data_IF_734086010506
#
_entry.id   IF_734086010506
#
_cell.length_a   1.000
_cell.length_b   1.000
_cell.length_c   1.000
_cell.angle_alpha   90.00
_cell.angle_beta   90.00
_cell.angle_gamma   90.00
#
_symmetry.space_group_name_H-M   'P 1'
#
loop_
_entity.id
_entity.type
_entity.pdbx_description
1 polymer ?
#
# COMPACT_ATOMS: atom_id res chain seq x y z
N UNK A 1 -1.92 -3.64 -22.46
CA UNK A 1 -0.67 -2.97 -23.13
C UNK A 1 -1.52 -2.82 -24.15
N UNK A 2 -2.32 -2.62 -24.70
CA UNK A 2 -2.98 -2.11 -25.99
C UNK A 2 -3.81 -1.01 -25.20
N UNK A 3 -4.23 -0.51 -24.14
CA UNK A 3 -5.02 0.50 -23.83
C UNK A 3 -3.42 1.40 -23.24
N UNK A 4 -2.51 1.42 -23.36
CA UNK A 4 -1.10 2.11 -22.72
C UNK A 4 -1.36 1.83 -21.24
N UNK A 5 -1.77 0.87 -20.84
CA UNK A 5 -1.31 0.47 -19.58
C UNK A 5 0.01 -0.19 -19.37
N UNK A 6 0.74 0.21 -18.39
CA UNK A 6 2.17 -0.21 -18.02
C UNK A 6 2.53 -0.75 -16.50
N UNK A 7 1.41 -0.34 -15.90
CA UNK A 7 1.33 -0.49 -14.22
C UNK A 7 0.14 -1.62 -14.11
N UNK A 8 0.54 -2.32 -13.89
CA UNK A 8 -0.87 -3.46 -12.50
C UNK A 8 -0.66 -3.66 -10.71
N UNK A 9 -1.52 -3.19 -10.45
CA UNK A 9 -1.28 -3.49 -8.94
C UNK A 9 -2.50 -4.37 -8.98
N UNK A 10 -1.95 -5.87 -7.65
CA UNK A 10 -2.90 -7.25 -7.81
C UNK A 10 -3.41 -6.78 -6.29
N UNK A 11 -4.64 -7.72 -6.67
CA UNK A 11 -4.78 -8.19 -4.90
C UNK A 11 -5.74 -9.32 -4.41
N UNK A 12 -5.69 -9.68 -3.38
CA UNK A 12 -6.70 -10.86 -3.29
C UNK A 12 -7.35 -11.14 -1.72
N UNK A 13 -8.19 -10.06 -1.81
CA UNK A 13 -8.61 -9.64 -0.62
C UNK A 13 -9.74 -11.38 -0.42
N UNK A 14 -9.85 -11.53 0.74
CA UNK A 14 -10.60 -12.95 1.42
C UNK A 14 -10.09 -14.06 1.25
N UNK A 15 -10.60 -14.91 1.72
CA UNK A 15 -10.77 -16.54 1.48
C UNK A 15 -10.06 -16.88 -0.35
N UNK A 16 -9.17 -17.62 -0.72
CA UNK A 16 -8.48 -18.29 -1.61
C UNK A 16 -9.41 -19.53 -2.05
N UNK A 17 -10.13 -19.28 -3.16
CA UNK A 17 -10.60 -20.46 -3.97
C UNK A 17 -10.42 -21.74 -4.00
N UNK A 18 -10.90 -22.72 -3.55
CA UNK A 18 -10.75 -24.24 -3.48
C UNK A 18 -9.70 -24.84 -1.72
N UNK A 19 -9.94 -23.63 -0.73
CA UNK A 19 -9.67 -23.81 0.41
C UNK A 19 -7.74 -23.85 0.29
N UNK A 20 -7.33 -23.54 -0.62
CA UNK A 20 -6.11 -23.47 -0.34
C UNK A 20 -5.69 -22.43 0.10
N UNK A 21 -4.43 -22.31 1.14
CA UNK A 21 -3.27 -21.75 1.88
C UNK A 21 -3.03 -20.30 0.92
N UNK A 22 -2.94 -19.19 1.59
CA UNK A 22 -2.65 -18.38 1.18
C UNK A 22 -0.65 -18.08 0.49
N UNK A 23 -0.16 -18.37 1.62
CA UNK A 23 0.95 -18.70 1.43
C UNK A 23 1.81 -20.22 1.04
N UNK A 24 0.60 -20.98 0.53
CA UNK A 24 0.79 -22.22 -0.30
C UNK A 24 1.67 -22.46 -1.35
N UNK A 25 1.84 -23.09 -1.96
CA UNK A 25 2.71 -23.68 -3.69
C UNK A 25 1.27 -23.20 -4.68
N UNK A 26 0.08 -23.74 -4.30
CA UNK A 26 -0.85 -23.15 -5.22
C UNK A 26 -0.81 -21.43 -5.09
N UNK A 27 -0.60 -20.44 -4.31
CA UNK A 27 -0.15 -19.30 -4.56
C UNK A 27 1.18 -18.91 -4.77
N UNK A 28 1.75 -19.42 -5.08
CA UNK A 28 3.29 -19.12 -5.10
C UNK A 28 3.27 -19.15 -6.49
N UNK A 29 2.96 -20.43 -7.37
CA UNK A 29 2.85 -20.27 -8.46
C UNK A 29 1.69 -19.36 -8.94
N UNK A 30 0.94 -19.17 -9.04
CA UNK A 30 -0.09 -18.02 -9.30
C UNK A 30 0.63 -16.50 -9.54
N UNK A 31 1.45 -16.19 -8.23
CA UNK A 31 1.99 -14.83 -8.55
C UNK A 31 3.39 -15.50 -9.49
N UNK A 32 3.62 -15.91 -9.27
CA UNK A 32 4.96 -16.06 -10.51
C UNK A 32 4.29 -16.23 -11.60
N UNK A 33 3.39 -17.21 -11.89
CA UNK A 33 2.89 -16.67 -13.69
C UNK A 33 1.99 -15.17 -14.11
N UNK A 34 1.62 -14.58 -13.04
CA UNK A 34 1.24 -13.19 -12.99
C UNK A 34 2.23 -12.06 -13.26
N UNK A 35 3.60 -12.46 -12.34
CA UNK A 35 4.65 -11.56 -12.91
C UNK A 35 5.27 -11.66 -14.41
N UNK A 36 5.49 -13.42 -14.38
CA UNK A 36 5.64 -13.77 -16.24
C UNK A 36 4.97 -13.34 -17.42
N UNK A 37 3.47 -13.18 -16.92
CA UNK A 37 2.70 -13.06 -17.73
C UNK A 37 2.53 -11.30 -17.68
N UNK A 38 2.95 -10.19 -17.10
CA UNK A 38 2.93 -9.15 -16.99
C UNK A 38 4.38 -9.03 -17.63
N UNK A 39 5.23 -9.79 -17.61
CA UNK A 39 6.45 -9.39 -18.32
C UNK A 39 6.46 -9.64 -19.71
N UNK A 40 5.50 -10.44 -20.28
CA UNK A 40 5.67 -10.30 -21.99
C UNK A 40 4.66 -9.43 -22.21
N UNK A 41 4.19 -8.87 -21.57
CA UNK A 41 3.16 -7.52 -21.81
C UNK A 41 4.23 -6.30 -21.39
N UNK A 42 5.40 -6.23 -21.20
CA UNK A 42 5.96 -4.77 -20.50
C UNK A 42 5.40 -4.34 -20.01
N UNK A 43 4.41 -4.91 -18.55
CA UNK A 43 3.89 -4.17 -17.80
C UNK A 43 5.05 -4.74 -16.22
N UNK A 44 4.70 -3.61 -15.41
CA UNK A 44 4.94 -3.79 -13.73
C UNK A 44 4.02 -4.34 -13.31
N UNK A 45 4.30 -4.86 -12.10
CA UNK A 45 3.39 -5.09 -10.99
C UNK A 45 3.91 -4.57 -9.80
N UNK A 46 2.44 -3.89 -8.85
CA UNK A 46 2.64 -3.61 -7.45
C UNK A 46 1.83 -4.76 -7.07
N UNK A 47 2.48 -5.85 -6.01
CA UNK A 47 1.82 -6.97 -5.57
C UNK A 47 0.69 -6.60 -4.18
N UNK A 48 -0.38 -6.51 -4.31
CA UNK A 48 -1.28 -6.70 -2.75
C UNK A 48 -1.49 -8.37 -2.11
N UNK A 49 -1.64 -8.13 -0.74
CA UNK A 49 -1.98 -9.96 -0.23
C UNK A 49 -0.95 -10.65 -0.33
N UNK A 50 0.49 -10.18 -0.92
CA UNK A 50 1.00 -11.02 -1.64
C UNK A 50 1.48 -12.31 -0.59
N UNK A 51 2.35 -12.96 -1.61
CA UNK A 51 2.91 -14.48 -0.63
C UNK A 51 3.68 -13.75 -0.05
N UNK A 52 4.43 -14.61 0.98
CA UNK A 52 6.16 -14.11 1.41
C UNK A 52 6.90 -13.94 0.09
N UNK A 53 7.80 -13.26 0.70
CA UNK A 53 9.08 -12.72 -0.61
C UNK A 53 9.71 -14.40 -0.81
N UNK A 54 9.65 -14.41 -2.09
CA UNK A 54 10.35 -15.68 -2.65
C UNK A 54 11.41 -15.69 -3.29
N UNK A 55 12.05 -14.10 -3.72
CA UNK A 55 13.78 -13.95 -4.46
C UNK A 55 12.62 -13.67 -6.08
N UNK A 56 11.25 -14.13 -6.28
CA UNK A 56 10.97 -13.84 -7.39
C UNK A 56 11.20 -12.09 -8.22
N UNK A 57 11.51 -11.51 -7.68
CA UNK A 57 11.72 -9.96 -8.19
C UNK A 57 13.41 -9.98 -8.88
N UNK A 58 13.96 -10.73 -7.95
CA UNK A 58 14.90 -10.81 -8.41
C UNK A 58 15.39 -11.48 -10.28
N UNK A 59 14.62 -12.60 -10.30
CA UNK A 59 14.76 -13.13 -11.63
C UNK A 59 13.85 -12.48 -12.68
N UNK A 60 12.85 -11.41 -11.99
CA UNK A 60 11.72 -10.69 -12.73
C UNK A 60 11.45 -9.18 -12.42
N UNK A 61 12.29 -8.20 -12.60
CA UNK A 61 12.49 -7.04 -12.05
C UNK A 61 11.25 -6.20 -12.78
N UNK A 62 10.20 -6.50 -13.11
CA UNK A 62 8.54 -5.76 -13.04
C UNK A 62 8.19 -6.06 -12.22
N UNK A 63 8.37 -7.04 -11.50
CA UNK A 63 7.92 -7.26 -10.04
C UNK A 63 8.33 -5.87 -8.81
N UNK A 64 8.15 -4.76 -9.24
CA UNK A 64 8.39 -3.56 -8.66
C UNK A 64 8.29 -3.80 -6.79
N UNK A 65 7.19 -3.86 -6.49
CA UNK A 65 6.63 -3.35 -5.16
C UNK A 65 6.15 -4.65 -4.58
N UNK A 66 5.60 -5.24 -3.34
CA UNK A 66 4.76 -5.82 -2.63
C UNK A 66 4.11 -5.02 -1.50
N UNK A 67 2.78 -5.45 -1.34
CA UNK A 67 2.17 -4.78 0.33
C UNK A 67 2.82 -5.81 1.55
N UNK A 68 2.17 -6.88 1.91
CA UNK A 68 3.35 -7.67 2.64
C UNK A 68 2.96 -7.17 4.01
N UNK A 69 2.82 -6.70 5.01
CA UNK A 69 2.44 -6.00 5.37
C UNK A 69 1.40 -5.06 6.07
N UNK A 70 0.80 -4.63 7.03
CA UNK A 70 -0.08 -3.50 7.79
C UNK A 70 -0.12 -2.44 6.68
N UNK A 71 -0.44 -2.08 5.72
CA UNK A 71 -0.38 -0.53 5.29
C UNK A 71 -1.15 0.74 5.54
N UNK A 72 -0.83 1.74 4.95
CA UNK A 72 -1.69 2.90 5.60
C UNK A 72 -3.13 3.08 5.49
N UNK A 73 -3.52 1.99 4.29
CA UNK A 73 -5.23 2.07 4.76
C UNK A 73 -6.02 0.95 5.79
N UNK A 74 -5.04 1.20 6.59
CA UNK A 74 -5.70 0.72 8.51
C UNK A 74 -5.84 1.56 8.89
N UNK A 75 -5.43 2.98 8.51
CA UNK A 75 -5.88 4.23 9.41
C UNK A 75 -7.28 4.59 9.26
N UNK A 76 -8.13 4.30 8.10
CA UNK A 76 -9.11 4.56 7.53
C UNK A 76 -10.19 3.40 8.28
N UNK A 77 -10.23 2.35 8.81
CA UNK A 77 -10.97 1.09 9.05
C UNK A 77 -10.62 0.40 10.09
N UNK A 78 -9.57 0.55 11.39
CA UNK A 78 -9.48 0.51 12.36
C UNK A 78 -9.10 1.73 13.21
N UNK A 79 -8.27 1.25 14.64
CA UNK A 79 -7.87 2.79 15.67
C UNK A 79 -6.35 2.95 14.81
N UNK A 80 -5.95 2.58 13.53
CA UNK A 80 -5.33 3.46 12.85
C UNK A 80 -3.82 2.47 13.37
N UNK A 81 -2.36 3.05 12.32
CA UNK A 81 -1.55 2.41 12.87
C UNK A 81 -0.55 3.11 13.77
N UNK A 82 -0.24 2.41 14.51
CA UNK A 82 0.41 3.38 15.68
C UNK A 82 1.67 3.94 15.15
N UNK A 83 2.27 4.32 15.94
CA UNK A 83 3.58 5.32 15.02
C UNK A 83 4.61 4.42 15.62
N UNK A 84 4.72 3.32 16.57
CA UNK A 84 5.91 2.31 16.39
C UNK A 84 5.94 1.52 15.25
N UNK A 85 4.76 1.41 14.54
CA UNK A 85 4.77 0.41 13.49
C UNK A 85 5.89 0.70 12.39
N UNK A 86 5.54 2.04 11.93
CA UNK A 86 5.85 2.64 10.83
C UNK A 86 7.25 3.02 10.61
N UNK A 87 7.96 3.02 11.85
CA UNK A 87 9.44 2.85 11.94
C UNK A 87 10.15 1.96 12.41
N UNK A 88 9.11 0.81 12.70
CA UNK A 88 9.58 -0.91 12.70
C UNK A 88 9.97 -1.32 11.14
N UNK A 89 9.13 -0.80 10.37
CA UNK A 89 9.26 -1.45 8.79
C UNK A 89 10.45 -1.59 8.29
N UNK A 90 11.09 -0.06 8.29
CA UNK A 90 12.12 -0.75 7.89
C UNK A 90 13.12 -1.72 8.35
N UNK A 91 12.96 -1.87 9.83
CA UNK A 91 13.95 -2.74 10.21
C UNK A 91 13.50 -4.19 10.10
N UNK A 92 12.10 -4.23 9.51
CA UNK A 92 11.60 -5.84 9.22
C UNK A 92 11.08 -5.87 8.08
N UNK A 93 9.87 -5.57 7.78
CA UNK A 93 9.46 -6.02 6.27
C UNK A 93 10.11 -5.55 4.93
N UNK A 94 11.00 -4.31 5.54
CA UNK A 94 11.70 -3.89 4.06
C UNK A 94 13.49 -4.72 4.17
N UNK A 95 13.08 -5.48 4.77
CA UNK A 95 14.56 -6.48 5.13
C UNK A 95 14.51 -7.38 3.73
N UNK A 96 12.67 -8.28 3.42
CA UNK A 96 12.52 -8.11 2.32
C UNK A 96 12.42 -7.87 1.03
N UNK A 97 12.81 -6.79 0.80
CA UNK A 97 12.36 -5.76 -0.30
C UNK A 97 11.72 -4.54 -0.63
N UNK A 98 11.13 -3.80 -1.64
CA UNK A 98 10.24 -2.95 -1.48
C UNK A 98 9.03 -3.00 -0.78
N UNK A 99 8.76 -2.28 -0.46
CA UNK A 99 7.13 -2.08 0.28
C UNK A 99 6.09 -1.03 -0.18
N UNK A 100 5.01 -1.29 -0.91
CA UNK A 100 3.77 -0.33 -1.02
C UNK A 100 3.30 -0.29 0.13
N UNK A 101 3.18 0.90 1.03
CA UNK A 101 2.75 1.42 2.42
C UNK A 101 1.77 2.51 1.99
N UNK A 102 1.82 3.25 1.03
CA UNK A 102 1.14 4.31 0.28
C UNK A 102 0.87 4.93 2.01
N UNK A 103 2.15 5.88 2.15
CA UNK A 103 1.87 6.95 3.01
C UNK A 103 1.61 8.37 2.67
N UNK A 104 1.89 9.30 2.97
CA UNK A 104 1.75 10.66 2.82
C UNK A 104 0.23 11.51 3.10
N UNK A 105 -0.52 11.00 4.13
CA UNK A 105 -2.00 11.77 4.85
C UNK A 105 -1.76 13.21 4.89
N UNK A 106 -1.58 14.23 4.30
CA UNK A 106 -1.71 15.80 4.77
C UNK A 106 -3.08 16.00 5.69
N UNK A 107 -4.11 15.69 5.05
CA UNK A 107 -5.27 16.01 5.94
C UNK A 107 -5.62 15.22 7.00
N UNK A 108 -4.55 15.54 8.02
CA UNK A 108 -3.91 14.20 9.27
C UNK A 108 -5.18 14.20 9.88
N UNK A 109 -5.98 15.86 10.38
CA UNK A 109 -6.92 15.82 10.93
C UNK A 109 -8.62 15.36 10.64
N UNK A 110 -8.39 15.29 9.03
CA UNK A 110 -9.39 14.68 8.36
C UNK A 110 -10.68 16.17 7.75
N UNK A 111 -9.94 17.51 8.30
CA UNK A 111 -10.68 18.60 8.23
C UNK A 111 -11.59 18.73 7.31
N UNK A 112 -11.03 18.77 5.88
CA UNK A 112 -11.67 18.34 4.56
C UNK A 112 -13.16 17.40 4.53
N UNK A 113 -12.63 16.44 4.53
CA UNK A 113 -13.37 15.10 4.93
C UNK A 113 -14.35 15.19 5.83
N UNK A 114 -14.06 16.08 7.22
CA UNK A 114 -14.91 15.73 8.19
C UNK A 114 -15.87 16.53 8.04
N UNK A 115 -15.73 17.73 7.24
CA UNK A 115 -17.17 19.01 6.89
C UNK A 115 -17.27 17.98 5.29
N UNK A 116 -17.12 17.25 4.64
CA UNK A 116 -18.15 17.06 3.45
C UNK A 116 -19.47 16.60 3.56
N UNK A 117 -19.93 16.87 3.06
CA UNK A 117 -21.37 16.43 2.64
C UNK A 117 -21.55 14.40 2.25
N UNK A 118 -20.64 13.62 1.13
CA UNK A 118 -20.02 12.83 0.90
C UNK A 118 -19.33 12.04 2.17
N UNK A 119 -18.88 12.84 3.19
CA UNK A 119 -18.21 11.68 4.38
C UNK A 119 -19.63 10.70 4.38
N UNK A 120 -18.50 9.57 4.42
CA UNK A 120 -18.83 8.19 4.62
C UNK A 120 -17.92 8.05 6.16
N UNK A 121 -18.85 7.46 7.03
CA UNK A 121 -18.35 6.75 8.14
C UNK A 121 -17.89 5.52 8.21
N UNK A 122 -17.03 5.22 7.59
CA UNK A 122 -16.44 3.63 7.99
C UNK A 122 -16.22 3.16 9.71
N UNK A 123 -15.93 2.82 10.17
CA UNK A 123 -16.41 1.44 11.07
C UNK A 123 -15.89 2.25 12.16
N UNK A 124 -15.46 3.76 12.43
CA UNK A 124 -15.37 4.67 13.13
C UNK A 124 -16.67 5.25 13.64
N UNK A 125 -17.26 4.77 14.64
CA UNK A 125 -18.27 5.69 14.93
C UNK A 125 -18.31 7.60 14.54
N UNK A 126 -19.09 8.31 14.97
CA UNK A 126 -19.49 9.64 14.38
C UNK A 126 -18.73 10.58 15.71
N UNK A 127 -18.44 9.51 16.90
CA UNK A 127 -17.96 10.17 18.43
C UNK A 127 -16.47 10.40 18.25
N UNK A 128 -15.55 9.47 17.20
CA UNK A 128 -14.28 9.14 17.27
C UNK A 128 -13.51 10.33 16.89
N UNK A 129 -12.45 11.12 17.82
CA UNK A 129 -11.78 11.80 17.27
C UNK A 129 -10.59 11.49 15.89
N UNK A 130 -11.20 11.72 14.79
CA UNK A 130 -10.72 10.53 13.88
C UNK A 130 -9.48 11.40 13.39
N UNK A 131 -8.50 11.05 13.24
CA UNK A 131 -7.17 11.65 13.30
C UNK A 131 -6.00 10.54 12.71
N UNK A 132 -5.30 10.47 11.97
CA UNK A 132 -4.26 9.95 11.55
C UNK A 132 -3.12 9.99 12.76
N UNK A 133 -2.72 8.76 13.27
CA UNK A 133 -1.62 9.40 14.53
C UNK A 133 -0.60 9.64 14.11
N UNK A 134 0.28 10.57 13.75
CA UNK A 134 1.25 11.11 12.25
C UNK A 134 1.65 12.11 12.87
N UNK A 135 2.68 13.11 12.27
CA UNK A 135 3.04 14.24 11.79
C UNK A 135 3.27 14.68 10.22
N UNK A 136 3.28 15.83 9.94
CA UNK A 136 3.34 15.84 8.48
C UNK A 136 4.37 15.63 8.03
N UNK A 137 5.68 16.07 8.92
CA UNK A 137 6.69 15.67 8.80
C UNK A 137 7.51 14.28 8.64
N UNK A 138 6.62 13.28 9.69
CA UNK A 138 6.48 11.80 9.57
C UNK A 138 6.01 11.51 8.22
N UNK A 139 4.52 11.80 7.50
CA UNK A 139 4.71 11.24 6.42
C UNK A 139 5.41 11.53 5.36
N UNK A 140 5.93 12.65 4.87
CA UNK A 140 7.08 12.41 4.11
C UNK A 140 8.24 12.16 4.22
N UNK A 141 8.51 11.74 5.29
CA UNK A 141 9.72 11.10 6.14
C UNK A 141 9.29 9.46 5.62
N UNK A 142 8.13 9.13 5.73
CA UNK A 142 7.25 7.64 5.09
C UNK A 142 8.41 7.39 3.44
N UNK A 143 7.86 8.32 3.08
CA UNK A 143 8.44 8.18 1.59
C UNK A 143 9.83 7.49 1.13
N UNK A 144 10.57 8.38 2.11
CA UNK A 144 12.23 7.88 2.09
C UNK A 144 12.06 6.40 2.55
N UNK A 145 12.09 6.54 4.07
CA UNK A 145 12.77 5.51 4.89
C UNK A 145 11.30 3.80 4.56
N UNK A 146 10.32 4.05 3.89
CA UNK A 146 9.39 2.67 3.30
C UNK A 146 9.39 3.14 1.93
N UNK A 147 10.74 2.82 1.35
CA UNK A 147 11.38 2.41 -0.02
C UNK A 147 10.86 1.45 -0.73
N UNK A 148 10.06 2.09 -2.04
CA UNK A 148 9.47 1.47 -3.13
C UNK A 148 10.10 2.42 -4.50
N UNK A 149 10.02 1.21 -5.31
CA UNK A 149 10.43 2.11 -6.83
C UNK A 149 8.87 2.83 -7.30
N UNK A 150 8.44 1.91 -6.83
CA UNK A 150 6.06 3.10 -7.16
C UNK A 150 5.93 3.30 -5.84
N UNK A 151 5.90 4.36 -5.60
CA UNK A 151 5.70 5.17 -4.45
C UNK A 151 4.22 5.27 -4.33
N UNK A 152 3.20 5.23 -4.05
CA UNK A 152 1.91 5.94 -3.68
C UNK A 152 1.39 7.13 -2.94
N UNK A 153 0.77 7.50 -3.08
CA UNK A 153 0.14 8.94 -2.38
C UNK A 153 -1.24 8.58 -1.11
N UNK A 154 -1.25 8.71 -0.18
CA UNK A 154 -2.71 8.09 0.60
C UNK A 154 -3.96 9.38 0.48
N UNK A 155 -3.50 10.43 -0.02
CA UNK A 155 -4.24 11.77 0.11
C UNK A 155 -5.10 11.98 -1.09
N UNK A 156 -6.01 13.08 -1.29
CA UNK A 156 -6.70 13.73 -2.20
C UNK A 156 -5.90 14.54 -2.58
N UNK A 157 -5.48 14.66 -4.05
CA UNK A 157 -4.64 16.06 -4.45
C UNK A 157 -4.37 17.22 -4.54
N UNK A 158 -6.47 17.47 -4.11
CA UNK A 158 -6.48 18.79 -3.16
C UNK A 158 -5.41 18.98 -1.95
N UNK A 159 -5.22 18.24 -1.25
CA UNK A 159 -4.42 18.00 0.05
C UNK A 159 -3.00 18.16 -0.23
N UNK A 160 -2.46 18.47 -1.54
CA UNK A 160 -1.08 18.41 -1.73
C UNK A 160 -0.64 19.51 -2.76
N UNK A 161 -1.99 20.13 -3.39
CA UNK A 161 -1.96 21.15 -3.95
C UNK A 161 -1.75 22.66 -3.08
N UNK A 162 -0.66 23.60 -3.51
CA UNK A 162 -0.14 24.53 -2.75
C UNK A 162 0.53 24.01 -1.46
N UNK A 163 0.43 23.35 -0.96
CA UNK A 163 1.07 22.78 0.14
C UNK A 163 2.59 23.23 0.07
N UNK A 164 3.29 24.07 1.23
CA UNK A 164 4.52 24.46 1.04
C UNK A 164 5.73 23.51 1.04
N UNK A 165 5.05 22.24 1.55
CA UNK A 165 6.05 21.03 1.55
C UNK A 165 6.30 20.26 0.30
N UNK A 166 5.51 20.78 -0.69
CA UNK A 166 5.30 20.25 -1.99
C UNK A 166 5.75 21.42 -2.84
#
# INVERSE_FOLDING_TARGET
ADLGIHNLKTGYAGGISGGNNHHGQYMVRHYQHVVETAAKYRMTVNAHEPIKDCGIRRTWPNMMSREGARGKEWDAWSAGNPPSHEVTLPFTRLLAGPMDFTPGTFDILYENTRNSPRRKLWNCGPEVDMRVNTTLAKQIAEWVIIYSPVQMASDLIENYEGHPAF
#
